data_IF_584047059325
#
_entry.id   IF_584047059325
#
_cell.length_a   1.000
_cell.length_b   1.000
_cell.length_c   1.000
_cell.angle_alpha   90.00
_cell.angle_beta   90.00
_cell.angle_gamma   90.00
#
_symmetry.space_group_name_H-M   'P 1'
#
loop_
_entity.id
_entity.type
_entity.pdbx_description
1 polymer ?
#
# COMPACT_ATOMS: atom_id res chain seq x y z
N UNK A 1 -25.68 14.48 25.80
CA UNK A 1 -23.72 14.37 26.61
C UNK A 1 -23.67 13.76 25.73
N UNK A 2 -22.91 13.39 24.38
CA UNK A 2 -21.57 12.77 23.48
C UNK A 2 -20.67 12.54 23.79
N UNK A 3 -20.47 11.77 24.70
CA UNK A 3 -19.07 11.96 24.59
C UNK A 3 -18.36 11.93 22.99
N UNK A 4 -17.31 12.60 23.23
CA UNK A 4 -16.67 12.76 21.80
C UNK A 4 -16.07 10.64 21.82
N UNK A 5 -16.13 9.93 21.34
CA UNK A 5 -15.06 9.17 20.70
C UNK A 5 -14.35 9.60 20.10
N UNK A 6 -12.78 9.55 21.03
CA UNK A 6 -11.32 10.02 20.41
C UNK A 6 -11.43 9.01 19.07
N UNK A 7 -11.35 9.30 17.89
CA UNK A 7 -11.28 8.74 16.90
C UNK A 7 -9.79 8.54 16.73
N UNK A 8 -9.32 7.01 16.40
CA UNK A 8 -8.30 6.69 17.07
C UNK A 8 -7.03 7.22 15.74
N UNK A 9 -5.80 6.95 15.29
CA UNK A 9 -5.05 7.42 14.27
C UNK A 9 -3.94 6.04 14.02
N UNK A 10 -3.89 5.79 12.41
CA UNK A 10 -3.09 5.16 11.84
C UNK A 10 -2.25 5.91 11.06
N UNK A 11 -1.58 5.24 10.61
CA UNK A 11 -0.67 5.59 9.43
C UNK A 11 0.08 4.97 8.45
N UNK A 12 0.10 4.77 7.09
CA UNK A 12 0.76 4.24 5.90
C UNK A 12 1.77 4.54 5.32
N UNK A 13 2.52 4.07 4.78
CA UNK A 13 3.71 4.35 3.93
C UNK A 13 3.36 4.20 2.37
N UNK A 14 3.26 4.43 1.56
CA UNK A 14 3.38 4.17 0.40
C UNK A 14 4.77 4.26 -0.35
N UNK A 15 5.42 3.15 -0.49
CA UNK A 15 6.56 2.83 -0.86
C UNK A 15 6.60 2.52 -1.82
N UNK A 16 7.41 3.66 -2.96
CA UNK A 16 7.90 3.38 -4.19
C UNK A 16 9.30 2.88 -4.30
N UNK A 17 9.65 1.85 -4.66
CA UNK A 17 10.64 1.49 -5.02
C UNK A 17 11.48 0.89 -6.61
N UNK A 18 12.62 0.32 -6.58
CA UNK A 18 12.94 -0.62 -8.02
C UNK A 18 13.07 -1.67 -7.69
N UNK A 19 11.94 -2.57 -8.46
CA UNK A 19 12.36 -4.43 -8.54
C UNK A 19 12.39 -4.40 -10.06
N UNK A 20 13.68 -5.58 -10.15
CA UNK A 20 14.43 -5.86 -11.09
C UNK A 20 14.41 -4.74 -12.56
N UNK A 21 14.78 -3.22 -11.82
CA UNK A 21 14.88 -2.47 -13.10
C UNK A 21 13.18 -1.74 -13.23
N UNK A 22 12.20 -2.28 -12.73
CA UNK A 22 11.17 -1.52 -12.82
C UNK A 22 10.64 -0.84 -11.50
N UNK A 23 10.63 0.76 -12.03
CA UNK A 23 9.79 1.35 -11.32
C UNK A 23 7.96 1.07 -10.46
N UNK A 24 8.61 0.66 -9.45
CA UNK A 24 7.04 0.14 -8.45
C UNK A 24 6.47 1.13 -7.30
N UNK A 25 5.35 0.30 -7.14
CA UNK A 25 4.66 0.62 -5.57
C UNK A 25 5.10 -0.51 -4.85
N UNK A 26 5.21 -1.02 -3.89
CA UNK A 26 5.15 -2.55 -2.78
C UNK A 26 3.70 -2.14 -2.30
N UNK A 27 3.26 -3.19 -2.09
CA UNK A 27 2.18 -3.73 -1.33
C UNK A 27 2.15 -4.71 -0.78
N UNK A 28 1.47 -5.44 0.38
CA UNK A 28 1.14 -6.31 1.20
C UNK A 28 -0.44 -7.03 0.80
N UNK A 29 -0.75 -8.24 0.85
CA UNK A 29 -1.77 -9.10 1.57
C UNK A 29 -1.77 -9.47 3.29
N UNK A 30 -2.58 -8.41 3.29
CA UNK A 30 -2.75 -8.91 4.72
C UNK A 30 -3.33 -10.23 4.88
N UNK A 31 -2.42 -10.67 6.47
CA UNK A 31 -2.85 -12.15 6.83
C UNK A 31 -3.96 -12.33 7.18
N UNK A 32 -4.78 -13.84 7.42
CA UNK A 32 -6.21 -13.90 7.66
C UNK A 32 -6.10 -14.15 8.77
N UNK A 33 -5.04 -14.70 9.29
CA UNK A 33 -5.28 -14.01 11.09
C UNK A 33 -5.74 -13.18 11.88
N UNK A 34 -5.50 -11.68 11.02
CA UNK A 34 -6.18 -10.49 11.53
C UNK A 34 -7.22 -10.61 11.67
N UNK A 35 -7.70 -9.33 12.79
CA UNK A 35 -9.03 -9.54 13.52
C UNK A 35 -9.64 -8.64 12.57
N UNK A 36 -9.09 -7.99 11.45
CA UNK A 36 -10.18 -6.96 10.66
C UNK A 36 -9.01 -6.49 9.21
N UNK A 37 -10.13 -6.35 8.17
CA UNK A 37 -9.53 -6.35 6.40
C UNK A 37 -8.30 -7.40 6.35
N UNK A 38 -8.59 -8.78 6.75
CA UNK A 38 -8.38 -10.33 5.94
C UNK A 38 -7.91 -10.16 4.79
N UNK A 39 -6.58 -10.40 4.10
CA UNK A 39 -6.95 -10.85 2.68
C UNK A 39 -6.63 -9.76 1.80
N UNK A 40 -7.31 -8.63 2.25
CA UNK A 40 -6.95 -7.00 1.58
C UNK A 40 -5.55 -7.12 1.17
N UNK A 41 -5.62 -5.82 -0.23
CA UNK A 41 -4.44 -5.65 -0.26
C UNK A 41 -4.18 -3.87 0.34
N UNK A 42 -3.23 -3.70 1.03
CA UNK A 42 -2.89 -2.55 1.69
C UNK A 42 -1.38 -2.48 1.29
N UNK A 43 -1.19 -0.87 1.59
CA UNK A 43 -0.01 -0.23 2.35
C UNK A 43 0.74 -1.02 3.27
N UNK A 44 1.75 -0.84 3.57
CA UNK A 44 2.26 -0.85 5.14
C UNK A 44 2.07 -0.15 6.04
N UNK A 45 1.64 -0.20 7.45
CA UNK A 45 1.02 0.60 8.60
C UNK A 45 0.01 0.06 9.18
N UNK A 46 -0.15 0.38 9.95
CA UNK A 46 -0.92 0.19 11.58
C UNK A 46 -1.24 1.35 11.93
N UNK A 47 -1.33 1.08 13.73
CA UNK A 47 -2.14 2.22 14.86
C UNK A 47 -0.87 3.01 15.30
N UNK A 48 -1.14 4.06 15.55
CA UNK A 48 -0.41 5.08 16.35
C UNK A 48 -0.02 4.34 17.54
N UNK A 49 0.99 4.22 18.09
CA UNK A 49 1.57 3.49 19.32
C UNK A 49 1.64 4.94 20.59
N UNK A 50 1.89 5.11 22.01
CA UNK A 50 1.74 6.25 22.41
C UNK A 50 3.44 6.59 22.09
N UNK A 51 4.38 5.97 21.94
CA UNK A 51 6.20 5.63 21.90
C UNK A 51 6.20 6.20 20.46
N UNK A 52 5.15 6.48 19.30
CA UNK A 52 5.51 7.27 18.25
C UNK A 52 6.00 8.51 18.14
N UNK A 53 6.70 9.38 18.35
CA UNK A 53 6.85 10.83 17.85
C UNK A 53 5.80 11.57 16.65
N UNK A 54 5.68 10.94 15.83
CA UNK A 54 4.80 11.46 14.50
C UNK A 54 4.14 10.44 13.88
N UNK A 55 3.02 10.55 13.04
CA UNK A 55 2.26 9.73 12.55
C UNK A 55 3.00 9.26 11.14
N UNK A 56 4.67 10.23 10.99
CA UNK A 56 5.48 9.56 9.74
C UNK A 56 6.06 8.33 10.30
N UNK A 57 6.71 8.83 11.61
CA UNK A 57 7.38 7.67 12.59
C UNK A 57 6.83 6.08 12.59
N UNK A 58 5.19 6.35 12.72
CA UNK A 58 4.26 5.47 13.08
C UNK A 58 4.58 4.18 11.50
N UNK A 59 3.74 5.23 10.45
CA UNK A 59 4.31 4.80 9.44
C UNK A 59 5.91 3.75 8.73
N UNK A 60 6.83 4.33 9.04
CA UNK A 60 8.01 3.96 9.12
C UNK A 60 8.34 2.87 10.37
N UNK A 61 7.59 2.80 11.43
CA UNK A 61 7.70 1.43 12.48
C UNK A 61 6.89 0.66 12.22
N UNK A 62 5.78 0.49 11.68
CA UNK A 62 4.79 -0.46 11.06
C UNK A 62 5.69 -0.93 9.91
N UNK A 63 6.10 -0.51 8.68
CA UNK A 63 7.16 -0.80 7.67
C UNK A 63 7.74 -1.89 7.72
N UNK A 64 8.60 -1.13 8.94
CA UNK A 64 10.08 -2.01 9.78
C UNK A 64 9.25 -3.54 10.06
N UNK A 65 8.22 -3.24 11.00
CA UNK A 65 7.66 -4.08 11.66
C UNK A 65 7.02 -5.38 10.38
N UNK A 66 6.18 -4.49 9.56
CA UNK A 66 6.10 -5.76 8.93
C UNK A 66 6.66 -6.64 7.71
N UNK A 67 7.71 -5.69 6.94
CA UNK A 67 8.09 -5.78 5.67
C UNK A 67 10.21 -6.52 5.99
N UNK A 68 10.16 -5.85 7.42
CA UNK A 68 11.68 -5.56 7.81
C UNK A 68 12.91 -4.77 7.22
N UNK A 69 12.04 -3.76 6.19
CA UNK A 69 12.48 -1.91 5.67
C UNK A 69 12.61 -1.28 7.05
N UNK A 70 13.89 -1.18 7.32
CA UNK A 70 14.61 -0.29 8.12
C UNK A 70 14.35 1.22 7.67
N UNK A 71 14.09 1.99 8.54
CA UNK A 71 13.55 3.28 8.74
C UNK A 71 15.11 4.38 7.74
N UNK A 72 15.91 4.16 7.81
CA UNK A 72 16.86 4.79 7.41
C UNK A 72 17.29 4.36 5.70
N UNK A 73 16.41 3.11 5.32
CA UNK A 73 16.33 2.75 4.16
C UNK A 73 15.03 3.79 3.22
N UNK A 74 14.63 4.29 4.12
CA UNK A 74 12.97 4.77 3.51
C UNK A 74 13.43 6.48 3.26
N UNK A 75 13.41 7.34 2.58
CA UNK A 75 13.25 8.46 1.55
C UNK A 75 12.15 8.82 1.54
N UNK A 76 11.50 9.67 2.77
CA UNK A 76 10.06 10.31 3.02
C UNK A 76 10.05 11.22 1.97
N UNK A 77 9.09 11.55 1.02
CA UNK A 77 9.19 12.32 0.49
C UNK A 77 8.12 13.56 0.47
N UNK A 78 7.13 12.73 1.17
CA UNK A 78 5.84 13.79 1.85
C UNK A 78 4.87 12.94 2.29
N UNK A 79 3.62 13.83 2.67
CA UNK A 79 2.20 13.31 2.82
C UNK A 79 1.28 13.68 1.69
N UNK A 80 0.09 12.28 1.72
CA UNK A 80 -0.68 12.40 0.68
C UNK A 80 -1.99 13.06 1.55
N UNK A 81 -2.35 14.41 0.95
CA UNK A 81 -3.63 15.00 1.49
C UNK A 81 -4.49 14.60 0.96
N UNK A 82 -5.86 14.59 1.75
CA UNK A 82 -6.12 15.22 3.06
C UNK A 82 -6.25 13.21 3.89
N UNK A 83 -5.88 13.06 5.06
CA UNK A 83 -5.94 11.96 5.74
C UNK A 83 -7.44 11.39 5.55
N UNK A 84 -7.87 10.16 5.78
CA UNK A 84 -9.08 9.95 5.53
C UNK A 84 -9.39 9.13 6.88
N UNK A 85 -11.13 8.75 7.49
CA UNK A 85 -11.15 7.82 8.51
C UNK A 85 -11.29 6.52 7.20
N UNK A 86 -10.87 5.74 8.20
CA UNK A 86 -11.44 3.86 7.71
C UNK A 86 -12.71 3.92 7.75
N UNK A 87 -13.41 2.76 7.09
CA UNK A 87 -14.95 2.75 6.59
C UNK A 87 -15.54 2.31 7.45
N UNK A 88 -15.07 2.05 9.10
CA UNK A 88 -15.77 2.12 10.46
C UNK A 88 -16.08 3.89 10.99
N UNK A 89 -15.10 4.67 10.00
CA UNK A 89 -15.49 5.90 10.97
C UNK A 89 -14.44 5.97 12.20
N UNK A 90 -13.96 4.76 13.02
CA UNK A 90 -13.42 4.93 14.63
C UNK A 90 -11.90 5.33 14.40
N UNK A 91 -11.12 5.49 13.17
CA UNK A 91 -9.71 5.48 13.12
C UNK A 91 -9.25 6.41 11.93
N UNK A 92 -8.53 7.59 12.02
CA UNK A 92 -8.03 8.73 10.81
C UNK A 92 -6.85 7.68 10.29
N UNK A 93 -6.62 7.62 9.21
CA UNK A 93 -5.53 6.95 7.99
C UNK A 93 -4.70 8.66 7.61
N UNK A 94 -2.86 7.90 8.05
CA UNK A 94 -2.44 9.47 7.57
C UNK A 94 -1.42 8.37 6.61
N UNK A 95 -1.41 9.21 5.44
CA UNK A 95 -0.70 8.25 3.65
C UNK A 95 0.45 9.31 4.04
N UNK A 96 2.06 8.55 3.97
CA UNK A 96 3.11 9.17 3.76
C UNK A 96 3.36 8.46 2.47
N UNK A 97 4.43 8.71 1.34
CA UNK A 97 5.15 8.46 0.62
C UNK A 97 6.42 8.26 0.27
N UNK A 98 7.11 7.42 0.28
CA UNK A 98 8.78 6.99 0.45
C UNK A 98 9.32 6.60 -0.27
N UNK A 99 10.16 6.65 -0.81
CA UNK A 99 11.42 5.63 -1.68
C UNK A 99 12.32 4.96 -1.30
N UNK A 100 12.02 3.34 -0.59
CA UNK A 100 12.71 2.36 -0.36
C UNK A 100 13.82 2.35 -0.73
N UNK A 101 15.38 2.64 -0.37
CA UNK A 101 16.53 2.16 -1.02
C UNK A 101 16.87 1.21 -0.94
N UNK A 102 17.49 0.49 -2.20
CA UNK A 102 18.24 -1.06 -2.33
C UNK A 102 19.14 -0.99 -1.34
N UNK A 103 20.42 -0.20 -1.17
CA UNK A 103 21.35 -0.17 -0.10
C UNK A 103 21.17 1.13 0.32
N UNK A 104 21.67 1.20 2.12
CA UNK A 104 22.45 2.27 2.93
C UNK A 104 23.68 3.27 2.21
N UNK A 105 24.36 2.44 1.28
CA UNK A 105 25.53 2.87 1.04
C UNK A 105 25.42 3.80 -0.41
N UNK A 106 25.40 5.22 -0.69
CA UNK A 106 25.35 5.67 -1.74
C UNK A 106 26.28 5.33 -2.82
N UNK A 107 26.13 4.79 -3.62
CA UNK A 107 27.00 4.46 -4.76
C UNK A 107 26.76 5.39 -5.77
N UNK A 108 27.40 5.74 -6.49
CA UNK A 108 27.88 6.87 -7.46
C UNK A 108 26.94 6.15 -8.67
N UNK A 109 25.89 6.66 -9.06
CA UNK A 109 24.49 5.95 -9.78
C UNK A 109 24.83 7.36 -11.15
N UNK A 110 25.01 6.99 -12.18
CA UNK A 110 25.26 8.12 -13.07
C UNK A 110 23.45 8.58 -13.44
N UNK A 111 23.47 9.83 -13.62
CA UNK A 111 21.81 10.64 -14.09
C UNK A 111 21.03 9.48 -14.68
N UNK A 112 21.98 8.65 -15.83
CA UNK A 112 20.88 8.01 -17.03
C UNK A 112 21.18 6.47 -16.42
N UNK A 113 21.59 6.64 -14.84
CA UNK A 113 21.85 4.53 -14.52
C UNK A 113 20.54 4.26 -13.94
N UNK A 114 19.68 3.47 -14.18
CA UNK A 114 18.82 2.82 -12.88
C UNK A 114 19.07 3.07 -11.35
N UNK A 115 17.98 3.74 -10.93
CA UNK A 115 17.82 3.31 -9.64
C UNK A 115 18.27 2.01 -9.21
N UNK A 116 18.79 1.49 -7.74
CA UNK A 116 19.62 0.17 -7.68
C UNK A 116 17.76 -0.15 -7.79
N UNK A 117 18.07 -1.61 -7.80
CA UNK A 117 16.74 -2.32 -7.67
C UNK A 117 16.68 -3.24 -6.29
N UNK A 118 15.31 -3.55 -5.30
CA UNK A 118 15.45 -4.19 -4.12
C UNK A 118 15.51 -5.63 -4.67
N UNK A 119 15.79 -6.73 -4.55
CA UNK A 119 15.29 -8.14 -4.25
C UNK A 119 14.23 -7.97 -3.25
N UNK A 120 12.89 -8.64 -3.69
CA UNK A 120 11.65 -9.24 -3.13
C UNK A 120 11.93 -10.48 -2.74
N UNK A 121 12.75 -11.47 -3.16
CA UNK A 121 13.06 -12.56 -2.82
C UNK A 121 13.66 -12.78 -1.25
N UNK A 122 14.79 -11.91 -1.47
CA UNK A 122 15.47 -11.05 -0.01
C UNK A 122 14.45 -10.77 1.10
N UNK A 123 13.42 -9.78 0.40
CA UNK A 123 12.48 -9.01 1.35
C UNK A 123 11.51 -9.75 1.86
N UNK A 124 10.76 -10.90 1.44
CA UNK A 124 9.89 -12.39 1.94
C UNK A 124 10.24 -12.72 2.78
N UNK A 125 11.83 -12.91 3.11
CA UNK A 125 12.46 -13.59 4.25
C UNK A 125 12.50 -13.10 5.43
N UNK A 126 12.33 -11.41 5.51
CA UNK A 126 12.21 -10.22 6.47
C UNK A 126 10.92 -9.88 6.68
N UNK A 127 9.35 -10.88 5.60
CA UNK A 127 8.55 -10.44 6.35
C UNK A 127 7.70 -10.76 7.72
N UNK A 128 6.98 -10.30 8.47
CA UNK A 128 6.61 -10.79 9.42
C UNK A 128 5.03 -11.46 9.36
N UNK A 129 5.21 -13.03 8.65
CA UNK A 129 4.33 -14.17 8.59
C UNK A 129 2.91 -13.87 9.68
N UNK A 130 3.22 -13.44 10.99
CA UNK A 130 1.55 -12.95 11.48
C UNK A 130 0.66 -11.66 10.81
N UNK A 131 1.40 -10.99 10.56
CA UNK A 131 0.67 -10.09 9.83
C UNK A 131 0.33 -9.50 8.23
N UNK A 132 1.62 -10.30 7.47
CA UNK A 132 1.79 -9.84 6.28
C UNK A 132 1.58 -11.45 5.58
N UNK A 133 0.58 -11.61 4.66
CA UNK A 133 0.26 -13.21 3.77
C UNK A 133 1.58 -13.15 2.66
N UNK A 134 1.60 -11.97 1.79
CA UNK A 134 2.27 -11.96 0.95
C UNK A 134 2.62 -10.55 0.41
N UNK A 135 4.19 -10.33 -0.06
CA UNK A 135 4.75 -8.46 -0.33
C UNK A 135 4.52 -9.04 -1.99
N UNK A 136 3.73 -7.86 -2.82
CA UNK A 136 3.67 -7.69 -4.42
C UNK A 136 4.46 -6.43 -4.43
N UNK A 137 4.11 -6.27 -5.93
CA UNK A 137 4.68 -4.72 -6.76
C UNK A 137 3.79 -4.56 -7.61
N UNK A 138 3.56 -3.09 -7.60
CA UNK A 138 2.58 -2.60 -8.91
C UNK A 138 3.86 -1.87 -9.64
N UNK A 139 3.64 -2.77 -10.62
CA UNK A 139 4.70 -1.15 -12.12
C UNK A 139 3.83 -0.07 -12.06
N UNK A 140 4.75 0.67 -12.17
CA UNK A 140 4.36 2.58 -12.00
C UNK A 140 3.47 2.66 -13.53
N UNK A 141 4.14 1.81 -14.55
CA UNK A 141 3.22 1.65 -15.97
C UNK A 141 2.11 0.64 -16.03
N UNK A 142 1.48 0.06 -15.11
CA UNK A 142 0.64 -0.69 -15.01
C UNK A 142 -0.57 0.43 -14.26
N UNK A 143 -0.44 1.52 -13.53
CA UNK A 143 -0.92 2.50 -13.11
C UNK A 143 -1.36 3.61 -14.38
N UNK A 144 -0.83 3.59 -15.72
CA UNK A 144 -0.98 4.21 -16.78
C UNK A 144 -1.97 3.54 -17.62
N UNK A 145 -1.89 1.99 -17.91
CA UNK A 145 -2.53 0.90 -18.48
C UNK A 145 -4.14 1.46 -18.11
N UNK A 146 -5.10 1.68 -19.20
CA UNK A 146 -6.55 1.83 -19.37
C UNK A 146 -7.25 0.69 -19.05
N UNK A 147 -7.00 -0.33 -19.47
CA UNK A 147 -7.65 -1.80 -19.37
C UNK A 147 -7.87 -2.42 -18.18
N UNK A 148 -7.16 -2.07 -16.92
CA UNK A 148 -7.02 -2.84 -15.71
C UNK A 148 -7.91 -1.87 -14.65
N UNK A 149 -8.57 -0.66 -15.19
CA UNK A 149 -9.00 0.46 -14.08
C UNK A 149 -10.53 0.24 -14.37
N UNK A 150 -11.14 0.79 -13.18
CA UNK A 150 -13.05 0.79 -13.20
C UNK A 150 -12.98 1.84 -12.28
N UNK A 151 -13.87 3.16 -13.04
CA UNK A 151 -14.32 4.21 -11.90
C UNK A 151 -15.40 3.58 -10.69
N UNK A 152 -14.63 3.95 -9.67
CA UNK A 152 -16.21 3.85 -8.40
C UNK A 152 -15.90 5.07 -7.50
N UNK A 153 -17.05 4.98 -6.73
CA UNK A 153 -17.23 6.59 -5.44
C UNK A 153 -16.26 6.06 -4.23
N UNK A 154 -15.86 6.60 -3.31
CA UNK A 154 -15.46 6.38 -2.04
C UNK A 154 -16.04 7.23 -1.50
N UNK A 155 -16.80 6.52 -0.36
CA UNK A 155 -17.93 7.25 0.26
C UNK A 155 -19.37 7.46 -0.62
N UNK A 156 -19.54 7.45 -1.42
CA UNK A 156 -20.60 7.25 -2.17
C UNK A 156 -20.80 8.83 -2.67
N UNK A 157 -19.69 9.45 -2.84
CA UNK A 157 -19.84 11.09 -3.19
C UNK A 157 -18.18 11.04 -3.80
N UNK A 158 -17.05 10.68 -3.74
CA UNK A 158 -15.95 11.05 -4.57
C UNK A 158 -15.67 10.52 -5.56
N UNK A 159 -14.98 10.26 -7.09
CA UNK A 159 -14.82 9.33 -8.04
C UNK A 159 -13.31 8.62 -7.71
N UNK A 160 -13.25 7.51 -7.27
CA UNK A 160 -11.44 7.17 -7.48
C UNK A 160 -11.37 5.65 -8.68
N UNK A 161 -10.55 5.57 -8.74
CA UNK A 161 -10.11 4.18 -9.18
C UNK A 161 -9.58 3.46 -8.69
N UNK A 162 -10.94 1.59 -9.28
CA UNK A 162 -10.41 0.63 -8.53
C UNK A 162 -9.37 -0.17 -9.79
N UNK A 163 -8.09 -0.75 -9.31
CA UNK A 163 -7.00 -1.11 -9.96
C UNK A 163 -7.03 -2.64 -9.79
N UNK A 164 -7.17 -3.25 -11.04
CA UNK A 164 -6.93 -4.79 -11.16
C UNK A 164 -5.66 -4.67 -11.66
N UNK A 165 -5.09 -6.03 -10.29
CA UNK A 165 -3.56 -6.51 -10.48
C UNK A 165 -3.60 -8.06 -10.57
N UNK A 166 -5.05 -8.75 -11.27
CA UNK A 166 -4.84 -10.18 -10.98
C UNK A 166 -3.69 -10.73 -11.86
N UNK A 167 -3.45 -9.90 -12.94
CA UNK A 167 -2.02 -10.41 -13.36
C UNK A 167 -0.33 -10.00 -12.80
N UNK A 168 -0.96 -8.88 -11.99
CA UNK A 168 0.36 -8.15 -11.50
C UNK A 168 0.92 -9.64 -9.85
N UNK A 169 -0.47 -10.41 -9.54
CA UNK A 169 0.16 -11.15 -8.54
C UNK A 169 0.39 -12.29 -8.80
N UNK A 170 1.70 -13.04 -9.83
CA UNK A 170 1.90 -14.24 -10.25
C UNK A 170 3.22 -14.28 -9.06
N UNK A 171 3.52 -15.24 -8.45
CA UNK A 171 4.56 -16.02 -7.83
C UNK A 171 5.82 -16.08 -8.87
N UNK A 172 6.97 -16.01 -8.69
CA UNK A 172 8.15 -15.80 -9.19
C UNK A 172 8.43 -17.19 -9.77
N UNK A 173 8.02 -18.55 -9.69
CA UNK A 173 7.71 -19.08 -10.04
C UNK A 173 6.79 -19.50 -11.18
N UNK A 174 5.75 -18.63 -11.80
CA UNK A 174 4.53 -18.38 -12.94
C UNK A 174 3.23 -19.32 -12.12
N UNK A 175 3.53 -19.92 -10.80
CA UNK A 175 2.53 -19.99 -10.31
C UNK A 175 1.53 -18.52 -9.69
N UNK A 176 -0.11 -18.99 -10.15
CA UNK A 176 -0.93 -17.99 -9.38
C UNK A 176 -0.75 -17.77 -7.77
N UNK A 177 -0.37 -17.15 -7.25
CA UNK A 177 -0.60 -16.92 -5.80
C UNK A 177 -1.93 -17.16 -5.50
N UNK A 178 -2.06 -18.28 -4.83
CA UNK A 178 -3.65 -18.64 -4.73
C UNK A 178 -4.42 -17.44 -3.38
N UNK A 179 -4.06 -16.47 -3.61
CA UNK A 179 -4.81 -14.76 -3.17
C UNK A 179 -6.14 -15.02 -2.78
N UNK A 180 -7.42 -15.94 -1.74
CA UNK A 180 -8.38 -15.77 -1.72
C UNK A 180 -8.48 -14.67 -0.64
N UNK A 181 -8.55 -13.11 -1.71
CA UNK A 181 -9.52 -11.56 -1.23
C UNK A 181 -10.16 -12.15 -0.66
N UNK A 182 -10.71 -11.22 0.54
CA UNK A 182 -11.64 -11.51 1.26
C UNK A 182 -13.17 -10.65 0.34
N UNK A 183 -13.90 -11.47 -0.05
CA UNK A 183 -15.10 -10.65 -0.30
C UNK A 183 -16.11 -10.29 0.53
N UNK A 184 -16.45 -9.32 1.10
CA UNK A 184 -17.35 -8.68 1.70
C UNK A 184 -17.02 -8.00 3.16
N UNK A 185 -16.75 -6.64 3.42
CA UNK A 185 -17.22 -6.01 4.14
C UNK A 185 -18.19 -4.90 3.44
N UNK A 186 -19.51 -5.42 4.31
CA UNK A 186 -20.89 -4.64 4.13
C UNK A 186 -20.45 -3.04 4.46
N UNK A 187 -20.15 -2.39 3.29
CA UNK A 187 -20.24 -0.82 3.53
C UNK A 187 -20.01 0.43 2.40
N UNK A 188 -18.98 -0.63 1.61
CA UNK A 188 -18.86 0.19 0.04
C UNK A 188 -19.64 -0.56 -0.88
N UNK A 189 -19.87 0.91 -1.69
CA UNK A 189 -20.68 0.59 -3.25
C UNK A 189 -19.86 -0.27 -4.37
N UNK A 190 -18.22 -0.36 -4.00
CA UNK A 190 -17.83 -1.02 -4.57
C UNK A 190 -16.89 -2.38 -4.26
N UNK A 191 -17.56 -3.60 -4.48
CA UNK A 191 -17.27 -4.80 -4.07
C UNK A 191 -16.37 -5.45 -4.53
N UNK A 192 -15.10 -6.12 -4.10
CA UNK A 192 -14.04 -6.22 -5.09
C UNK A 192 -14.87 -7.34 -6.10
N UNK A 193 -14.76 -7.53 -7.29
CA UNK A 193 -15.35 -7.97 -8.27
C UNK A 193 -14.55 -10.30 -8.01
N UNK A 194 -15.72 -10.88 -8.18
CA UNK A 194 -14.96 -12.43 -7.53
C UNK A 194 -14.06 -13.02 -9.05
N UNK A 195 -13.04 -13.25 -8.50
CA UNK A 195 -12.35 -13.78 -9.34
C UNK A 195 -10.76 -12.57 -10.07
N UNK A 196 -11.38 -11.73 -9.66
CA UNK A 196 -10.37 -10.50 -9.52
C UNK A 196 -9.56 -9.89 -8.53
N UNK A 197 -8.31 -9.51 -8.12
CA UNK A 197 -7.61 -9.10 -7.39
C UNK A 197 -7.38 -7.87 -7.64
N UNK A 198 -8.10 -6.90 -6.95
CA UNK A 198 -8.40 -5.56 -6.88
C UNK A 198 -7.70 -4.96 -5.99
N UNK A 199 -7.33 -3.11 -6.32
CA UNK A 199 -6.69 -3.20 -5.33
C UNK A 199 -8.39 -1.56 -5.17
N UNK A 200 -8.50 -1.67 -3.84
CA UNK A 200 -10.00 -0.84 -3.59
C UNK A 200 -10.05 -0.10 -2.18
N UNK A 201 -11.05 0.60 -1.85
CA UNK A 201 -11.23 0.41 -0.76
C UNK A 201 -10.68 2.63 -0.27
N UNK A 202 -10.24 2.29 0.80
CA UNK A 202 -9.04 3.37 1.24
C UNK A 202 -7.81 3.47 0.56
N UNK A 203 -7.12 2.22 0.16
CA UNK A 203 -6.22 2.02 -0.23
C UNK A 203 -6.16 2.37 -1.93
N UNK A 204 -7.27 1.84 -2.43
CA UNK A 204 -7.03 2.42 -3.82
C UNK A 204 -7.81 3.71 -4.11
N UNK A 205 -8.34 4.50 -2.91
CA UNK A 205 -8.45 6.13 -2.94
C UNK A 205 -7.30 6.73 -2.94
N UNK A 206 -6.25 6.05 -1.45
CA UNK A 206 -4.79 6.82 -1.85
C UNK A 206 -3.98 6.76 -3.17
N UNK A 207 -3.66 5.52 -3.72
CA UNK A 207 -3.34 5.10 -4.91
C UNK A 207 -3.67 6.31 -6.11
N UNK A 208 -5.63 6.44 -6.19
CA UNK A 208 -5.66 7.26 -6.81
C UNK A 208 -5.70 8.96 -6.46
N UNK A 209 -5.39 9.41 -5.59
CA UNK A 209 -4.61 10.43 -5.21
C UNK A 209 -3.66 10.71 -5.61
N UNK A 210 -2.32 9.65 -5.67
CA UNK A 210 -0.98 9.71 -5.59
C UNK A 210 -1.37 9.93 -7.78
N UNK A 211 -1.95 8.59 -8.42
CA UNK A 211 -2.09 8.72 -9.83
C UNK A 211 -2.57 10.33 -10.06
N UNK A 212 -3.20 11.12 -9.38
CA UNK A 212 -3.82 12.41 -9.72
C UNK A 212 -2.19 13.31 -9.52
N UNK A 213 -1.50 13.25 -8.06
CA UNK A 213 -0.62 14.28 -8.00
C UNK A 213 0.89 13.52 -9.06
N UNK A 214 0.89 12.74 -9.99
CA UNK A 214 2.01 12.11 -10.82
C UNK A 214 1.13 12.27 -12.00
N UNK A 215 0.06 13.08 -11.97
CA UNK A 215 -0.42 13.13 -13.15
C UNK A 215 -0.73 11.90 -14.49
N UNK A 216 -0.87 10.83 -13.88
CA UNK A 216 -1.03 9.48 -14.51
C UNK A 216 -2.54 9.23 -15.77
N UNK A 217 -3.08 9.74 -14.87
CA UNK A 217 -4.91 9.73 -15.05
C UNK A 217 -5.65 11.16 -14.98
N UNK A 218 -5.46 12.07 -15.92
CA UNK A 218 -6.83 13.01 -16.40
C UNK A 218 -8.21 12.31 -15.79
#
# INVERSE_FOLDING_TARGET
>A
MFGELSVGNAAVLIPFCNIRGIPSILLEVRSRTLRTHSGELSFPGGRVDNTDTSFMETALRETHEEFGIRPERVEVLGELWPPELNLRGDMRVWPFVGFVRASLTKTKISEDDPLPSIDLVSLQAEISQREVAAAFHIPLSSLAAPSNKRTCLFRDERPYTVLDVTDLIVADNGDKLSVTVASDEKGDVCRGNKGRIEVWGLTGWYLSLLMKALEICP
#
